data_IF_921891335626
#
_entry.id   IF_921891335626
#
_cell.length_a   1.000
_cell.length_b   1.000
_cell.length_c   1.000
_cell.angle_alpha   90.00
_cell.angle_beta   90.00
_cell.angle_gamma   90.00
#
_symmetry.space_group_name_H-M   'P 1'
#
loop_
_entity.id
_entity.type
_entity.pdbx_description
1 polymer ?
#
# COMPACT_ATOMS: atom_id res chain seq x y z
N UNK A 1 28.42 25.63 -6.80
CA UNK A 1 27.53 25.58 -6.43
C UNK A 1 26.39 23.93 -7.20
N UNK A 2 26.48 22.76 -6.97
CA UNK A 2 25.38 21.80 -8.08
C UNK A 2 24.27 22.88 -7.82
N UNK A 3 23.50 23.37 -8.98
CA UNK A 3 22.03 23.77 -8.78
C UNK A 3 21.03 22.66 -8.22
N UNK A 4 20.11 22.62 -7.13
CA UNK A 4 19.66 22.21 -7.06
C UNK A 4 18.14 21.67 -7.65
N UNK A 5 18.24 20.72 -8.48
CA UNK A 5 17.18 20.56 -9.40
C UNK A 5 15.88 21.04 -9.13
N UNK A 6 14.97 21.65 -9.88
CA UNK A 6 13.33 22.18 -9.21
C UNK A 6 12.74 20.91 -9.05
N UNK A 7 12.02 21.18 -8.01
CA UNK A 7 10.48 20.34 -7.86
C UNK A 7 9.61 20.45 -8.73
N UNK A 8 9.13 19.80 -9.41
CA UNK A 8 7.92 19.88 -10.02
C UNK A 8 6.90 19.19 -9.32
N UNK A 9 5.33 19.81 -8.86
CA UNK A 9 4.12 18.80 -8.45
C UNK A 9 2.86 18.96 -9.46
N UNK A 10 2.45 17.42 -9.32
CA UNK A 10 1.48 16.89 -10.04
C UNK A 10 0.58 16.13 -9.16
N UNK A 11 -0.62 16.33 -9.18
CA UNK A 11 -1.77 14.96 -8.75
C UNK A 11 -2.62 14.69 -9.62
N UNK A 12 -3.60 13.38 -9.56
CA UNK A 12 -4.34 12.79 -10.04
C UNK A 12 -5.10 12.37 -9.19
N UNK A 13 -6.58 11.90 -9.48
CA UNK A 13 -7.53 10.99 -9.11
C UNK A 13 -7.40 9.99 -9.68
N UNK A 14 -7.29 8.58 -8.44
CA UNK A 14 -7.40 7.19 -9.15
C UNK A 14 -7.98 6.44 -7.59
N UNK A 15 -8.30 5.23 -8.47
CA UNK A 15 -8.71 4.42 -6.78
C UNK A 15 -9.29 4.90 -5.70
N UNK A 16 -10.54 6.36 -6.01
CA UNK A 16 -10.98 6.98 -5.29
C UNK A 16 -10.17 7.95 -4.71
N UNK A 17 -8.85 8.03 -4.51
CA UNK A 17 -8.07 8.42 -4.13
C UNK A 17 -7.08 9.41 -4.34
N UNK A 18 -6.38 10.44 -4.23
CA UNK A 18 -5.84 11.57 -4.81
C UNK A 18 -4.11 10.84 -4.58
N UNK A 19 -3.58 10.94 -5.93
CA UNK A 19 -1.98 10.77 -6.02
C UNK A 19 -1.01 12.00 -6.00
N UNK A 20 -0.02 11.84 -5.73
CA UNK A 20 1.20 13.16 -6.10
C UNK A 20 1.94 12.37 -6.56
N UNK A 21 2.70 13.17 -7.28
CA UNK A 21 4.02 13.05 -7.82
C UNK A 21 4.78 14.47 -8.09
N UNK A 22 6.12 14.17 -7.16
CA UNK A 22 6.86 15.14 -7.03
C UNK A 22 8.35 14.41 -8.18
N UNK A 23 8.32 15.59 -8.94
CA UNK A 23 9.92 15.20 -9.89
C UNK A 23 10.63 16.23 -9.80
N UNK A 24 11.70 15.74 -9.38
CA UNK A 24 13.53 16.92 -9.01
C UNK A 24 13.91 16.24 -10.97
N UNK A 25 13.81 17.59 -11.79
CA UNK A 25 14.19 18.06 -13.12
C UNK A 25 14.35 19.30 -13.47
N UNK A 26 15.29 19.29 -14.02
CA UNK A 26 15.48 21.21 -14.60
C UNK A 26 14.96 20.96 -15.70
N UNK A 27 14.28 20.41 -16.53
CA UNK A 27 13.38 20.86 -17.32
C UNK A 27 11.76 20.18 -17.42
N UNK A 28 10.99 21.27 -16.77
CA UNK A 28 9.44 21.07 -16.13
C UNK A 28 8.57 20.36 -17.45
N UNK A 29 8.65 20.66 -18.56
CA UNK A 29 7.62 20.59 -19.89
C UNK A 29 8.16 18.94 -19.73
N UNK A 30 9.41 18.08 -20.06
CA UNK A 30 9.50 17.13 -19.26
C UNK A 30 8.88 16.19 -18.42
N UNK A 31 8.97 17.07 -17.25
CA UNK A 31 8.16 16.31 -16.12
C UNK A 31 7.07 16.20 -16.36
N UNK A 32 6.28 17.49 -16.59
CA UNK A 32 4.78 16.97 -16.89
C UNK A 32 4.08 16.17 -17.51
N UNK A 33 4.86 15.92 -18.97
CA UNK A 33 4.62 14.89 -20.02
C UNK A 33 4.86 13.44 -19.14
N UNK A 34 6.15 13.35 -18.69
CA UNK A 34 6.47 11.99 -17.46
C UNK A 34 5.17 11.74 -16.49
N UNK A 35 4.90 13.25 -16.24
CA UNK A 35 3.53 12.87 -15.16
C UNK A 35 1.96 12.78 -15.73
N UNK A 36 1.87 13.12 -16.87
CA UNK A 36 1.14 13.25 -18.01
C UNK A 36 0.76 11.06 -18.32
N UNK A 37 1.90 10.65 -18.47
CA UNK A 37 1.99 9.40 -18.62
C UNK A 37 1.86 8.50 -17.50
N UNK A 38 2.32 8.99 -16.57
CA UNK A 38 1.84 8.09 -15.34
C UNK A 38 0.53 8.06 -14.77
N UNK A 39 -0.43 8.86 -14.95
CA UNK A 39 -1.67 9.71 -14.89
C UNK A 39 -2.29 8.51 -15.71
N UNK A 40 -2.02 8.22 -17.48
CA UNK A 40 -2.92 7.57 -18.12
C UNK A 40 -2.65 6.07 -17.59
N UNK A 41 -1.26 5.22 -17.02
CA UNK A 41 -1.16 4.15 -16.14
C UNK A 41 -2.00 4.25 -15.06
N UNK A 42 -1.92 5.46 -14.28
CA UNK A 42 -3.04 5.12 -12.93
C UNK A 42 -4.37 4.71 -13.51
N UNK A 43 -5.01 5.65 -14.45
CA UNK A 43 -6.51 5.86 -15.04
C UNK A 43 -6.57 4.04 -15.44
N UNK A 44 -5.34 3.24 -16.18
CA UNK A 44 -5.69 1.84 -16.61
C UNK A 44 -5.65 0.95 -15.64
N UNK A 45 -4.70 0.72 -14.52
CA UNK A 45 -4.54 0.56 -13.50
C UNK A 45 -5.70 0.26 -12.42
N UNK A 46 -5.98 1.22 -11.95
CA UNK A 46 -7.78 1.72 -11.56
C UNK A 46 -8.90 0.78 -12.11
N UNK A 47 -9.03 0.75 -13.74
CA UNK A 47 -9.88 0.25 -14.21
C UNK A 47 -9.50 -1.47 -14.15
N UNK A 48 -8.54 -1.52 -14.74
CA UNK A 48 -8.29 -3.37 -14.23
C UNK A 48 -8.42 -3.82 -12.93
N UNK A 49 -8.29 -2.93 -11.93
CA UNK A 49 -8.18 -3.60 -10.43
C UNK A 49 -8.85 -3.36 -9.63
N UNK A 50 -9.17 -2.56 -9.90
CA UNK A 50 -10.81 -1.81 -9.11
C UNK A 50 -12.04 -2.53 -8.81
N UNK A 51 -12.74 -3.07 -7.81
CA UNK A 51 -13.86 -3.62 -8.08
C UNK A 51 -14.99 -3.20 -8.32
N UNK A 52 -14.89 -1.51 -8.06
CA UNK A 52 -15.68 -0.72 -7.77
C UNK A 52 -16.29 -0.42 -9.73
N UNK A 53 -15.35 -0.76 -10.51
CA UNK A 53 -15.82 -0.93 -12.04
C UNK A 53 -16.44 -1.67 -12.56
N UNK A 54 -17.87 -1.47 -12.68
CA UNK A 54 -18.86 -2.66 -12.94
C UNK A 54 -18.45 -3.67 -14.28
N UNK A 55 -17.99 -3.28 -15.19
CA UNK A 55 -17.51 -3.82 -16.39
C UNK A 55 -15.52 -3.54 -16.37
N UNK A 56 -15.09 -3.96 -15.26
CA UNK A 56 -13.75 -4.20 -14.77
C UNK A 56 -13.24 -5.58 -14.52
N UNK A 57 -12.22 -5.96 -15.09
CA UNK A 57 -11.70 -7.09 -14.84
C UNK A 57 -11.90 -7.58 -13.48
N UNK A 58 -11.85 -7.00 -12.34
CA UNK A 58 -12.24 -7.69 -10.81
C UNK A 58 -13.61 -7.84 -10.98
N UNK A 59 -14.34 -7.02 -11.10
CA UNK A 59 -15.91 -6.81 -10.93
C UNK A 59 -16.37 -8.44 -12.19
N UNK A 60 -15.78 -8.65 -13.14
CA UNK A 60 -16.05 -9.95 -13.95
C UNK A 60 -15.55 -11.41 -12.87
N UNK A 61 -14.56 -11.21 -12.58
CA UNK A 61 -14.15 -12.33 -11.65
C UNK A 61 -15.06 -12.82 -10.34
N UNK A 62 -15.84 -11.58 -10.00
CA UNK A 62 -16.07 -11.51 -8.62
C UNK A 62 -17.59 -11.90 -9.40
N UNK A 63 -18.11 -12.01 -10.36
CA UNK A 63 -19.42 -12.55 -11.04
C UNK A 63 -19.44 -13.96 -12.02
N UNK A 64 -17.83 -14.17 -12.07
CA UNK A 64 -18.06 -15.85 -12.40
C UNK A 64 -18.60 -16.88 -12.11
N UNK A 65 -19.86 -17.46 -12.46
CA UNK A 65 -20.38 -18.63 -11.91
C UNK A 65 -19.26 -19.74 -11.88
N UNK A 66 -19.68 -21.10 -10.98
CA UNK A 66 -18.45 -22.00 -10.43
C UNK A 66 -18.57 -22.46 -11.58
N UNK A 67 -16.86 -23.19 -11.87
CA UNK A 67 -16.13 -23.51 -12.78
C UNK A 67 -15.53 -22.84 -14.00
N UNK A 68 -16.19 -21.52 -13.94
CA UNK A 68 -15.61 -20.51 -15.39
C UNK A 68 -14.01 -19.98 -15.10
N UNK A 69 -13.84 -19.40 -16.43
CA UNK A 69 -12.20 -19.11 -16.30
C UNK A 69 -12.90 -18.06 -17.17
N UNK A 70 -11.24 -17.00 -16.54
CA UNK A 70 -11.29 -15.59 -17.72
C UNK A 70 -9.79 -15.40 -17.93
N UNK A 71 -9.26 -14.86 -18.59
CA UNK A 71 -8.14 -14.47 -18.59
C UNK A 71 -7.34 -13.06 -17.82
N UNK A 72 -6.73 -13.55 -16.67
CA UNK A 72 -6.56 -12.08 -15.76
C UNK A 72 -5.07 -11.17 -16.59
N UNK A 73 -4.95 -10.45 -16.26
CA UNK A 73 -4.28 -9.02 -17.10
C UNK A 73 -3.00 -9.31 -16.32
N UNK A 74 -2.12 -8.84 -16.76
CA UNK A 74 -0.48 -8.97 -15.59
C UNK A 74 -1.04 -8.30 -14.80
N UNK A 75 -1.77 -7.13 -14.46
CA UNK A 75 -1.85 -6.80 -13.19
C UNK A 75 -2.49 -7.17 -12.18
N UNK A 76 -3.71 -7.99 -12.91
CA UNK A 76 -4.71 -9.26 -12.11
C UNK A 76 -3.47 -10.44 -11.48
N UNK A 77 -3.08 -10.79 -12.51
CA UNK A 77 -1.75 -11.79 -11.63
C UNK A 77 -0.73 -11.18 -10.81
N UNK A 78 -0.19 -10.45 -10.72
CA UNK A 78 0.62 -9.46 -10.12
C UNK A 78 0.21 -9.63 -8.62
N UNK A 79 -0.92 -8.72 -8.71
CA UNK A 79 -1.96 -8.88 -7.14
C UNK A 79 -1.98 -9.89 -6.20
N UNK A 80 -3.04 -10.87 -7.38
CA UNK A 80 -3.29 -12.21 -6.80
C UNK A 80 -1.82 -12.81 -6.09
N UNK A 81 -0.94 -13.36 -7.08
CA UNK A 81 0.55 -14.34 -6.85
C UNK A 81 0.74 -13.36 -5.31
N UNK A 82 1.30 -11.71 -5.20
CA UNK A 82 1.37 -11.13 -4.08
C UNK A 82 0.51 -11.40 -2.93
N UNK A 83 -0.88 -11.14 -2.90
CA UNK A 83 -2.11 -11.71 -2.24
C UNK A 83 -2.02 -13.14 -0.95
N UNK A 84 -1.55 -14.19 -2.42
CA UNK A 84 -1.63 -15.75 -1.81
C UNK A 84 -0.06 -15.73 -1.14
N UNK A 85 0.37 -15.23 -1.48
CA UNK A 85 1.57 -15.65 -0.77
C UNK A 85 1.65 -14.65 0.83
N UNK A 86 1.28 -13.33 0.88
CA UNK A 86 0.97 -12.92 1.82
C UNK A 86 0.24 -13.37 2.81
N UNK A 87 -0.96 -13.90 2.06
CA UNK A 87 -1.77 -14.79 3.12
C UNK A 87 -1.42 -16.04 3.72
N UNK A 88 -0.59 -16.78 3.12
CA UNK A 88 0.14 -18.14 3.42
C UNK A 88 0.98 -17.52 4.57
N UNK A 89 1.73 -16.58 4.28
CA UNK A 89 2.85 -16.11 5.10
C UNK A 89 2.02 -15.52 6.75
N UNK A 90 0.85 -14.86 6.73
CA UNK A 90 -0.03 -14.22 7.64
C UNK A 90 -0.94 -15.11 8.52
N UNK A 91 -1.43 -16.70 7.86
CA UNK A 91 -2.41 -17.39 7.80
C UNK A 91 -3.51 -16.89 7.88
N UNK A 92 -3.65 -15.99 6.70
CA UNK A 92 -4.74 -15.10 6.60
C UNK A 92 -5.30 -14.04 7.09
N UNK A 93 -4.16 -13.50 7.89
CA UNK A 93 -4.68 -11.52 8.23
C UNK A 93 -4.77 -11.01 7.13
N UNK A 94 -4.17 -11.38 6.10
CA UNK A 94 -4.72 -10.68 4.82
C UNK A 94 -5.34 -11.81 4.05
N UNK A 95 -6.18 -11.09 3.46
CA UNK A 95 -6.85 -12.61 2.04
C UNK A 95 -7.87 -11.09 1.25
N UNK A 96 -7.39 -11.54 0.01
CA UNK A 96 -7.92 -10.72 -0.58
C UNK A 96 -8.93 -11.08 -1.68
N UNK A 97 -9.34 -12.30 -0.97
CA UNK A 97 -10.86 -12.79 -1.17
C UNK A 97 -11.71 -12.64 -0.03
N UNK A 98 -11.10 -11.79 0.82
CA UNK A 98 -12.18 -11.53 2.11
C UNK A 98 -13.46 -10.16 1.23
N UNK A 99 -13.62 -9.15 0.19
CA UNK A 99 -14.05 -8.51 0.11
C UNK A 99 -15.39 -8.23 0.09
N UNK A 100 -16.69 -9.60 0.56
CA UNK A 100 -17.28 -9.96 0.86
C UNK A 100 -17.49 -9.15 2.11
N UNK A 101 -16.73 -9.41 3.06
CA UNK A 101 -16.99 -9.23 4.29
C UNK A 101 -16.51 -7.60 4.66
N UNK A 102 -16.00 -6.88 3.67
CA UNK A 102 -15.52 -5.47 4.00
C UNK A 102 -17.29 -4.90 3.32
N UNK A 103 -17.40 -5.40 2.73
CA UNK A 103 -18.63 -5.33 1.89
C UNK A 103 -20.06 -4.99 2.85
N UNK A 104 -19.96 -6.42 3.69
CA UNK A 104 -21.02 -6.45 4.19
C UNK A 104 -20.62 -5.53 5.80
N UNK A 105 -19.78 -5.04 6.23
CA UNK A 105 -19.45 -3.79 7.27
C UNK A 105 -19.91 -2.56 6.40
N UNK A 106 -19.40 -2.22 5.54
CA UNK A 106 -19.71 -1.08 4.56
C UNK A 106 -20.76 -0.81 4.88
N UNK A 107 -21.73 -1.71 4.29
CA UNK A 107 -23.53 -1.56 4.01
C UNK A 107 -24.11 -1.89 5.33
N UNK A 108 -23.46 -2.19 6.22
CA UNK A 108 -24.32 -2.58 7.64
C UNK A 108 -24.02 -0.64 8.61
N UNK A 109 -23.50 -0.05 8.02
CA UNK A 109 -23.09 0.96 8.83
C UNK A 109 -23.00 0.97 10.43
N UNK A 110 -23.75 1.55 11.56
CA UNK A 110 -23.43 1.73 12.85
C UNK A 110 -24.05 0.95 13.46
N UNK A 111 -24.84 0.20 13.13
CA UNK A 111 -26.18 -0.93 13.70
C UNK A 111 -24.93 -2.02 14.34
N UNK A 112 -25.39 -2.21 15.99
CA UNK A 112 -25.01 -3.24 16.69
C UNK A 112 -24.27 -4.52 15.78
N UNK A 113 -23.06 -5.28 15.99
CA UNK A 113 -22.96 -6.42 15.87
C UNK A 113 -23.96 -7.50 16.27
N UNK A 114 -24.02 -8.25 15.29
CA UNK A 114 -24.92 -9.64 15.58
C UNK A 114 -24.61 -10.91 14.67
N UNK A 115 -24.21 -11.61 16.10
CA UNK A 115 -22.88 -12.69 15.48
C UNK A 115 -24.07 -13.51 15.02
N UNK A 116 -25.55 -13.99 15.19
CA UNK A 116 -26.59 -14.78 14.80
C UNK A 116 -27.44 -14.07 13.65
N UNK A 117 -26.80 -12.73 12.98
CA UNK A 117 -27.19 -12.61 11.64
C UNK A 117 -26.98 -13.47 10.71
N UNK A 118 -28.16 -13.89 9.91
CA UNK A 118 -27.83 -14.75 8.60
C UNK A 118 -27.22 -14.23 7.73
N UNK A 119 -27.32 -12.93 7.42
CA UNK A 119 -26.76 -12.61 6.02
C UNK A 119 -25.08 -12.67 6.53
N UNK A 120 -24.63 -12.57 8.08
CA UNK A 120 -23.20 -12.26 8.04
C UNK A 120 -22.71 -13.80 7.97
N UNK A 121 -23.80 -15.04 8.36
CA UNK A 121 -23.09 -16.10 8.45
C UNK A 121 -23.16 -16.58 7.23
N UNK A 122 -24.00 -15.65 5.87
CA UNK A 122 -23.81 -16.27 4.92
C UNK A 122 -23.15 -16.07 3.84
N UNK A 123 -22.09 -14.66 4.63
CA UNK A 123 -20.65 -14.21 3.92
C UNK A 123 -19.71 -14.99 4.19
N UNK A 124 -19.53 -15.51 5.68
CA UNK A 124 -18.81 -16.35 6.10
C UNK A 124 -18.78 -17.98 5.70
N UNK A 125 -19.79 -18.48 5.51
CA UNK A 125 -19.95 -19.66 5.19
C UNK A 125 -19.31 -19.52 3.26
N UNK A 126 -19.44 -18.27 2.75
CA UNK A 126 -19.22 -18.38 1.45
C UNK A 126 -17.85 -17.88 1.15
N UNK A 127 -17.02 -17.39 2.22
CA UNK A 127 -15.86 -17.24 2.11
C UNK A 127 -15.00 -18.24 2.45
N UNK A 128 -15.36 -19.28 3.61
CA UNK A 128 -14.69 -20.26 3.80
C UNK A 128 -14.52 -21.23 3.14
N UNK A 129 -15.78 -21.24 2.30
CA UNK A 129 -16.04 -22.30 0.69
C UNK A 129 -15.54 -22.09 -0.59
N UNK A 130 -15.31 -20.59 -0.61
CA UNK A 130 -14.71 -20.02 -1.66
C UNK A 130 -13.64 -20.48 -2.42
N UNK A 131 -13.35 -20.81 -3.38
CA UNK A 131 -11.72 -21.09 -4.03
C UNK A 131 -11.94 -20.79 -5.44
N UNK A 132 -10.66 -19.72 -5.28
CA UNK A 132 -9.98 -19.12 -6.52
C UNK A 132 -8.69 -19.59 -7.21
N UNK A 133 -8.69 -20.22 -7.98
CA UNK A 133 -6.96 -20.97 -8.60
C UNK A 133 -6.74 -19.98 -10.38
N UNK A 134 -5.25 -19.52 -9.66
CA UNK A 134 -4.80 -18.73 -11.33
C UNK A 134 -3.46 -19.95 -11.27
N UNK A 135 -3.56 -20.31 -12.59
CA UNK A 135 -2.87 -21.22 -13.38
C UNK A 135 -2.14 -20.23 -14.93
N UNK A 136 -1.07 -20.15 -15.04
CA UNK A 136 -0.44 -19.18 -15.76
C UNK A 136 -1.23 -17.80 -15.91
N UNK A 137 -1.61 -17.68 -17.02
CA UNK A 137 -3.04 -16.49 -16.63
C UNK A 137 -4.65 -16.79 -16.66
N UNK A 138 -4.65 -17.92 -16.67
CA UNK A 138 -6.21 -18.75 -16.25
C UNK A 138 -6.63 -18.49 -15.31
N UNK A 139 -7.50 -17.41 -14.51
CA UNK A 139 -8.10 -17.50 -13.21
C UNK A 139 -9.32 -18.26 -12.92
N UNK A 140 -9.69 -19.12 -12.64
CA UNK A 140 -10.58 -20.09 -12.67
C UNK A 140 -11.44 -19.73 -11.56
N UNK A 141 -12.78 -19.47 -11.15
CA UNK A 141 -13.55 -19.84 -10.06
C UNK A 141 -13.69 -21.42 -9.65
N UNK A 142 -13.00 -21.74 -8.81
CA UNK A 142 -12.69 -23.39 -8.58
C UNK A 142 -14.70 -23.70 -7.51
N UNK A 143 -14.57 -22.41 -6.85
CA UNK A 143 -16.37 -23.27 -6.12
C UNK A 143 -16.46 -21.49 -5.87
N UNK A 144 -17.55 -21.18 -6.29
CA UNK A 144 -17.97 -19.88 -5.28
C UNK A 144 -17.97 -19.54 -4.02
N UNK A 145 -17.35 -18.36 -3.81
CA UNK A 145 -18.15 -17.69 -2.32
C UNK A 145 -16.96 -16.59 -2.24
N UNK A 146 -16.89 -15.41 -1.64
CA UNK A 146 -16.10 -14.74 -1.35
C UNK A 146 -16.06 -13.59 -2.34
N UNK A 147 -15.53 -13.05 -2.07
CA UNK A 147 -15.53 -11.92 -3.22
C UNK A 147 -14.08 -11.17 -2.96
N UNK A 148 -13.30 -11.33 -4.48
CA UNK A 148 -11.97 -10.54 -4.92
C UNK A 148 -11.98 -8.99 -4.72
N UNK A 149 -10.89 -8.57 -3.67
CA UNK A 149 -11.08 -6.84 -3.45
C UNK A 149 -9.13 -6.77 -3.28
N UNK A 150 -8.47 -6.30 -4.35
CA UNK A 150 -6.93 -5.46 -3.70
C UNK A 150 -7.26 -4.33 -3.44
N UNK A 151 -8.39 -3.46 -2.79
CA UNK A 151 -8.49 -2.07 -2.89
C UNK A 151 -7.40 -1.87 -1.33
N UNK A 152 -6.89 -3.27 -0.47
CA UNK A 152 -5.83 -2.85 0.76
C UNK A 152 -4.47 -2.79 0.12
N UNK A 153 -4.20 -2.92 -1.18
CA UNK A 153 -2.69 -2.94 -1.09
C UNK A 153 -2.36 -2.44 -2.82
N UNK A 154 -3.59 -1.95 -3.82
CA UNK A 154 -3.45 -1.53 -4.96
C UNK A 154 -2.51 -0.88 -5.18
N UNK A 155 -3.03 0.62 -4.21
CA UNK A 155 -2.36 1.65 -4.59
C UNK A 155 -0.67 1.54 -4.11
N UNK A 156 -0.25 0.25 -3.64
CA UNK A 156 1.27 0.41 -3.56
C UNK A 156 1.94 -0.20 -4.97
N UNK A 157 1.24 -0.64 -5.30
CA UNK A 157 1.28 -1.46 -6.39
C UNK A 157 0.89 -0.43 -7.36
N UNK A 158 0.68 0.38 -7.86
CA UNK A 158 0.39 1.78 -8.69
C UNK A 158 1.75 2.07 -8.85
N UNK A 159 1.92 2.99 -7.04
CA UNK A 159 3.32 3.41 -7.36
C UNK A 159 4.52 2.69 -7.60
N UNK A 160 4.75 1.20 -7.21
CA UNK A 160 5.88 0.49 -8.11
C UNK A 160 5.77 0.72 -9.42
N UNK A 161 4.88 0.71 -10.10
CA UNK A 161 4.64 0.70 -11.63
C UNK A 161 4.88 1.99 -11.87
N UNK A 162 4.24 3.25 -11.51
CA UNK A 162 4.69 4.57 -11.50
C UNK A 162 6.41 4.61 -11.63
N UNK A 163 6.86 4.39 -10.58
CA UNK A 163 8.29 4.02 -10.41
C UNK A 163 8.89 3.43 -11.56
N UNK A 164 8.40 2.60 -11.80
CA UNK A 164 9.18 1.57 -12.95
C UNK A 164 9.20 2.15 -14.20
N UNK A 165 8.12 2.72 -15.20
CA UNK A 165 7.80 3.32 -15.95
C UNK A 165 8.80 4.62 -16.11
N UNK A 166 8.27 5.60 -14.65
CA UNK A 166 9.70 6.92 -14.51
C UNK A 166 11.06 6.26 -15.02
N UNK A 167 11.79 5.19 -14.08
CA UNK A 167 12.98 4.62 -14.66
C UNK A 167 13.17 4.19 -15.86
N UNK A 168 12.38 3.22 -16.87
CA UNK A 168 12.49 2.81 -17.57
C UNK A 168 11.89 3.34 -18.63
N UNK A 169 10.96 4.07 -18.69
CA UNK A 169 10.73 4.67 -20.08
C UNK A 169 11.01 6.33 -20.08
N UNK A 170 10.96 7.36 -18.77
CA UNK A 170 11.77 8.26 -18.74
C UNK A 170 13.11 8.60 -18.23
N UNK A 171 13.63 7.83 -17.83
CA UNK A 171 15.38 8.26 -17.14
C UNK A 171 15.43 8.66 -16.61
N UNK A 172 13.70 9.08 -15.89
CA UNK A 172 13.85 9.67 -14.11
C UNK A 172 13.62 9.02 -12.75
N UNK A 173 15.02 9.31 -12.12
CA UNK A 173 15.36 8.57 -10.53
C UNK A 173 14.73 9.22 -9.90
N UNK A 174 15.00 10.83 -10.24
CA UNK A 174 14.46 11.52 -8.65
C UNK A 174 13.06 11.82 -8.10
N UNK A 175 12.02 11.24 -7.85
CA UNK A 175 10.83 11.23 -7.26
C UNK A 175 10.52 10.82 -5.93
N UNK A 176 9.46 11.38 -5.79
CA UNK A 176 8.72 11.14 -4.66
C UNK A 176 7.13 10.79 -4.95
N UNK A 177 7.07 9.55 -5.11
CA UNK A 177 5.47 9.08 -5.52
C UNK A 177 4.33 9.14 -4.16
N UNK A 178 3.26 9.29 -3.84
CA UNK A 178 2.09 9.24 -2.89
C UNK A 178 1.05 9.15 -3.11
N UNK A 179 0.40 7.90 -2.64
CA UNK A 179 -1.06 8.02 -2.48
C UNK A 179 -1.98 8.19 -1.28
N UNK A 180 -2.83 9.05 -1.24
CA UNK A 180 -3.72 9.95 -0.15
C UNK A 180 -3.24 9.58 1.24
N UNK A 181 -2.38 9.65 1.91
CA UNK A 181 -1.93 9.09 3.74
C UNK A 181 -2.12 7.88 3.62
N UNK A 182 -1.90 6.91 2.53
CA UNK A 182 -1.89 5.61 2.85
C UNK A 182 -0.04 5.02 2.46
N UNK A 183 0.07 5.54 1.51
CA UNK A 183 1.72 4.76 1.33
C UNK A 183 2.40 5.69 0.48
N UNK A 184 3.63 5.63 0.56
CA UNK A 184 4.68 6.82 -0.02
C UNK A 184 5.82 5.99 -0.41
N UNK A 185 6.30 5.83 -1.86
CA UNK A 185 7.22 5.66 -2.25
C UNK A 185 8.34 6.69 -2.91
N UNK A 186 9.57 6.89 -2.15
CA UNK A 186 10.80 7.53 -2.08
C UNK A 186 11.73 6.92 -3.49
N UNK A 187 12.27 7.60 -4.67
CA UNK A 187 13.01 7.37 -5.12
C UNK A 187 14.68 8.35 -4.75
N UNK A 188 15.16 8.48 -5.46
CA UNK A 188 16.52 9.04 -5.31
C UNK A 188 15.77 10.65 -4.99
N UNK A 189 16.62 11.34 -3.99
CA UNK A 189 16.24 12.49 -3.70
C UNK A 189 16.64 13.73 -4.52
N UNK A 190 16.48 14.75 -4.32
CA UNK A 190 16.97 16.18 -5.20
C UNK A 190 18.21 16.38 -4.71
N UNK A 191 19.14 16.57 -5.47
CA UNK A 191 20.68 16.91 -5.41
C UNK A 191 21.06 16.08 -4.20
N UNK A 192 22.03 16.56 -2.91
CA UNK A 192 22.85 15.74 -2.04
C UNK A 192 22.21 15.34 -0.74
N UNK A 193 20.73 15.54 -1.14
CA UNK A 193 20.23 15.10 0.30
C UNK A 193 20.20 13.54 0.35
N UNK A 194 19.97 13.03 1.74
CA UNK A 194 20.16 11.74 1.90
C UNK A 194 18.63 10.86 1.80
N UNK A 195 17.60 11.82 1.38
CA UNK A 195 16.23 11.00 1.22
C UNK A 195 14.98 12.13 1.11
N UNK A 196 14.23 11.92 0.68
CA UNK A 196 13.20 12.62 0.75
C UNK A 196 12.49 12.60 2.35
N UNK A 197 11.78 13.65 2.63
CA UNK A 197 11.41 14.45 3.79
C UNK A 197 10.13 13.77 4.16
N UNK A 198 9.60 12.46 5.09
CA UNK A 198 8.02 12.05 5.30
C UNK A 198 7.94 12.62 6.67
N UNK A 199 7.15 12.97 6.54
CA UNK A 199 6.51 13.45 8.41
C UNK A 199 5.38 12.08 8.66
N UNK A 200 5.85 11.51 9.77
CA UNK A 200 5.22 10.24 10.53
C UNK A 200 4.35 10.76 11.88
N UNK A 201 3.94 11.94 12.07
CA UNK A 201 3.41 12.59 13.42
C UNK A 201 3.25 13.72 12.99
N UNK A 202 3.24 14.03 14.53
CA UNK A 202 2.62 15.86 14.29
C UNK A 202 3.93 16.50 14.47
N UNK A 203 5.03 15.77 14.80
CA UNK A 203 6.52 16.54 14.63
C UNK A 203 7.58 16.09 14.27
N UNK A 204 7.26 14.67 14.25
CA UNK A 204 8.27 14.24 13.74
C UNK A 204 8.56 13.64 12.16
N UNK A 205 9.65 12.99 11.36
CA UNK A 205 9.94 12.82 9.84
C UNK A 205 10.86 11.77 9.97
N UNK A 206 10.41 10.93 8.86
CA UNK A 206 11.82 10.05 8.32
C UNK A 206 12.67 10.69 7.18
N UNK A 207 13.62 10.49 6.34
CA UNK A 207 14.66 10.52 5.15
C UNK A 207 14.23 9.20 4.64
N UNK A 208 13.23 8.82 3.15
CA UNK A 208 13.65 8.05 2.37
C UNK A 208 14.06 7.71 1.18
N UNK A 209 14.64 7.17 0.82
CA UNK A 209 15.72 6.81 -0.61
C UNK A 209 15.60 5.43 -0.67
N UNK A 210 14.90 5.24 -2.01
CA UNK A 210 15.02 3.83 -2.50
C UNK A 210 14.55 2.83 -1.54
N UNK A 211 13.02 3.37 -0.66
CA UNK A 211 11.93 2.69 0.21
C UNK A 211 10.65 3.11 0.13
N UNK A 212 9.95 2.11 0.21
CA UNK A 212 8.34 3.04 0.65
C UNK A 212 8.05 2.81 1.89
N UNK A 213 7.25 3.67 2.34
CA UNK A 213 6.56 3.52 3.88
C UNK A 213 5.20 3.43 3.40
N UNK A 214 4.33 2.62 4.38
CA UNK A 214 2.58 2.88 4.13
C UNK A 214 2.04 2.92 5.62
N UNK A 215 1.07 3.36 5.60
CA UNK A 215 0.21 3.97 7.27
C UNK A 215 -1.47 3.23 7.04
N UNK A 216 -1.63 2.20 8.09
CA UNK A 216 -2.47 1.76 8.07
C UNK A 216 -3.59 2.45 9.63
N UNK A 217 -4.36 3.42 9.18
CA UNK A 217 -5.56 3.47 10.66
C UNK A 217 -6.84 2.45 10.63
N UNK A 218 -7.03 2.44 11.27
CA UNK A 218 -8.71 1.96 11.91
C UNK A 218 -9.22 2.36 12.66
N UNK A 219 -10.33 2.61 12.75
CA UNK A 219 -11.59 3.49 13.29
C UNK A 219 -12.84 3.01 13.45
N UNK A 220 -13.15 2.44 14.24
CA UNK A 220 -14.68 2.25 14.16
C UNK A 220 -15.87 2.64 13.43
N UNK A 221 -15.73 3.84 12.79
CA UNK A 221 -16.85 4.29 12.62
C UNK A 221 -16.81 4.41 10.94
N UNK A 222 -15.96 3.65 10.13
CA UNK A 222 -15.75 3.49 8.94
C UNK A 222 -15.96 1.99 8.60
N UNK A 223 -15.94 1.05 9.34
CA UNK A 223 -15.61 -0.17 9.48
C UNK A 223 -14.60 -0.69 8.42
N UNK A 224 -13.23 0.04 8.22
CA UNK A 224 -12.31 0.01 7.07
C UNK A 224 -11.38 -1.44 7.40
N UNK A 225 -11.12 -1.88 8.63
CA UNK A 225 -10.33 -2.80 8.77
C UNK A 225 -10.95 -4.19 9.19
N UNK A 226 -11.33 -5.44 8.77
CA UNK A 226 -11.28 -6.30 9.25
C UNK A 226 -11.01 -7.80 9.26
N UNK A 227 -10.43 -8.53 10.52
CA UNK A 227 -9.68 -9.98 10.76
C UNK A 227 -10.41 -10.75 9.48
N UNK A 228 -10.08 -11.50 8.57
CA UNK A 228 -10.61 -11.90 7.68
C UNK A 228 -11.04 -13.39 7.87
N UNK A 229 -10.08 -13.73 9.17
CA UNK A 229 -9.91 -15.14 9.92
C UNK A 229 -11.30 -15.28 10.69
N UNK A 230 -11.93 -14.00 11.08
CA UNK A 230 -13.12 -14.24 12.30
C UNK A 230 -14.04 -13.47 11.25
N UNK A 231 -13.83 -12.54 10.73
CA UNK A 231 -14.85 -11.68 10.01
C UNK A 231 -14.90 -10.43 11.09
N UNK A 232 -14.17 -10.35 11.74
CA UNK A 232 -14.71 -8.83 12.62
C UNK A 232 -14.09 -7.80 12.39
N UNK A 233 -14.17 -6.79 12.71
CA UNK A 233 -14.05 -5.17 12.70
C UNK A 233 -12.94 -5.22 13.68
N UNK A 234 -11.38 -4.89 13.18
CA UNK A 234 -10.71 -4.26 14.13
C UNK A 234 -10.44 -2.63 14.23
N UNK A 235 -10.33 -2.53 15.32
CA UNK A 235 -10.30 -0.92 15.91
C UNK A 235 -8.62 -0.82 16.29
N UNK A 236 -7.85 0.20 15.69
CA UNK A 236 -6.54 0.21 16.09
C UNK A 236 -6.58 1.83 17.31
N UNK A 237 -5.18 1.57 18.14
CA UNK A 237 -5.41 2.97 19.07
C UNK A 237 -4.63 3.92 18.28
N UNK A 238 -4.58 3.73 17.12
CA UNK A 238 -2.85 4.35 16.52
C UNK A 238 -2.83 3.96 15.45
N UNK A 239 -2.16 4.44 14.45
CA UNK A 239 -1.34 3.73 13.28
C UNK A 239 -0.57 2.81 12.93
N UNK A 240 -0.48 1.71 12.52
CA UNK A 240 0.55 1.05 12.19
C UNK A 240 0.98 1.46 10.56
N UNK A 241 2.40 1.80 11.17
CA UNK A 241 3.30 1.45 10.19
C UNK A 241 4.32 0.66 9.77
N UNK A 242 4.82 0.83 8.28
CA UNK A 242 5.40 -0.59 7.45
C UNK A 242 6.56 0.37 6.76
N UNK A 243 7.34 -0.18 6.61
CA UNK A 243 8.53 0.15 5.25
C UNK A 243 9.62 -1.25 4.88
N UNK A 244 9.48 -1.19 3.90
CA UNK A 244 9.80 -2.21 2.48
C UNK A 244 10.64 -1.45 1.41
N UNK A 245 11.24 -1.89 0.78
CA UNK A 245 11.81 -1.75 -0.71
C UNK A 245 10.72 -1.48 -2.04
N UNK A 246 9.58 -1.73 -1.75
CA UNK A 246 8.27 -1.81 -2.52
C UNK A 246 7.11 -1.33 -1.88
N UNK A 247 6.24 -0.51 -2.80
CA UNK A 247 4.98 0.02 -1.73
C UNK A 247 3.58 -1.08 -1.82
N UNK A 248 3.83 -1.87 -2.48
CA UNK A 248 3.11 -3.05 -2.57
C UNK A 248 3.44 -3.89 -1.61
N UNK A 249 4.61 -4.60 -0.91
CA UNK A 249 5.02 -5.07 0.46
C UNK A 249 4.67 -3.92 1.24
N UNK A 250 4.96 -2.65 1.12
CA UNK A 250 4.60 -1.76 2.30
C UNK A 250 3.12 -1.69 3.01
N UNK A 251 2.37 -1.56 1.71
CA UNK A 251 1.15 -1.36 2.26
C UNK A 251 0.75 -2.83 3.06
N UNK A 252 0.89 -4.08 1.88
CA UNK A 252 0.97 -5.60 2.45
C UNK A 252 0.94 -5.72 4.21
N UNK A 253 2.83 -5.10 4.50
CA UNK A 253 3.08 -5.17 5.84
C UNK A 253 2.25 -4.49 6.70
N UNK A 254 1.59 -3.18 6.32
CA UNK A 254 0.81 -2.25 7.80
C UNK A 254 -0.34 -3.29 7.34
N UNK A 255 -1.26 -3.59 6.65
CA UNK A 255 -2.28 -4.32 6.60
C UNK A 255 -2.20 -5.10 7.01
N UNK A 256 -1.34 -6.25 7.44
CA UNK A 256 -1.24 -7.94 7.60
C UNK A 256 -0.74 -7.49 9.50
N UNK A 257 -0.17 -6.22 9.32
CA UNK A 257 0.31 -5.95 10.80
C UNK A 257 -0.63 -4.99 11.59
N UNK A 258 -2.16 -4.83 10.76
CA UNK A 258 -2.80 -4.25 11.39
C UNK A 258 -4.40 -5.42 12.68
N UNK A 259 -3.56 -6.53 12.01
CA UNK A 259 -4.53 -7.79 12.13
C UNK A 259 -4.03 -8.52 13.33
N UNK A 260 -2.50 -8.76 12.72
CA UNK A 260 -1.22 -9.69 13.71
C UNK A 260 -1.60 -9.23 14.90
N UNK A 261 -1.62 -10.25 16.08
CA UNK A 261 -0.57 -10.12 17.51
C UNK A 261 0.75 -9.56 16.99
N UNK A 262 1.24 -9.09 18.15
CA UNK A 262 2.79 -8.34 18.10
C UNK A 262 3.50 -9.76 18.06
N UNK A 263 3.45 -10.62 18.26
CA UNK A 263 4.26 -11.90 18.43
C UNK A 263 4.09 -12.94 17.17
N UNK A 264 3.08 -12.37 15.92
CA UNK A 264 2.71 -13.40 15.18
C UNK A 264 3.21 -11.77 13.85
N UNK A 265 3.39 -10.53 14.45
CA UNK A 265 3.71 -9.61 13.47
C UNK A 265 5.24 -9.30 13.79
N UNK A 266 6.15 -9.95 14.54
CA UNK A 266 7.11 -10.27 14.46
C UNK A 266 7.79 -11.30 13.88
N UNK A 267 6.92 -12.26 14.04
CA UNK A 267 7.46 -13.77 13.29
C UNK A 267 7.46 -13.05 11.74
N UNK A 268 6.37 -12.43 11.19
CA UNK A 268 6.16 -11.98 9.51
C UNK A 268 6.86 -11.08 9.22
N UNK A 269 7.70 -10.00 10.20
CA UNK A 269 8.21 -9.29 9.68
C UNK A 269 9.61 -9.93 9.32
N UNK A 270 10.14 -10.52 10.62
CA UNK A 270 11.78 -11.56 10.57
C UNK A 270 11.30 -12.22 9.00
N UNK A 271 10.42 -12.87 8.39
CA UNK A 271 10.74 -13.75 7.30
C UNK A 271 11.28 -12.77 6.12
N UNK A 272 11.13 -11.43 6.07
CA UNK A 272 12.09 -10.79 4.62
C UNK A 272 13.35 -10.29 5.44
N UNK A 273 13.82 -9.11 4.08
CA UNK A 273 14.64 -8.78 4.32
C UNK A 273 14.02 -7.48 4.25
N UNK A 274 15.61 -6.31 4.72
CA UNK A 274 14.78 -4.60 4.85
C UNK A 274 13.36 -4.35 4.76
N UNK A 275 12.68 -5.09 5.75
CA UNK A 275 11.52 -4.72 6.37
C UNK A 275 11.46 -4.48 7.47
N UNK A 276 10.40 -3.33 7.76
CA UNK A 276 10.16 -3.00 9.47
C UNK A 276 8.48 -2.82 9.46
N UNK A 277 8.08 -2.64 10.44
CA UNK A 277 7.02 -2.54 11.26
C UNK A 277 6.63 -1.62 12.40
N UNK A 278 6.10 -0.64 12.66
CA UNK A 278 5.88 -0.27 13.73
C UNK A 278 4.27 0.02 14.63
N UNK A 279 4.06 -0.68 15.68
CA UNK A 279 2.70 -1.09 15.97
C UNK A 279 2.24 0.57 16.83
N UNK A 280 1.03 0.72 16.99
CA UNK A 280 0.57 1.46 17.62
C UNK A 280 0.90 1.98 18.82
N UNK A 281 1.48 1.35 19.83
CA UNK A 281 2.16 1.26 21.18
C UNK A 281 3.63 1.81 20.89
N UNK A 282 3.96 1.97 19.99
CA UNK A 282 5.82 2.34 19.57
C UNK A 282 6.53 1.48 19.44
N UNK A 283 6.06 -0.15 19.31
CA UNK A 283 6.72 -0.90 19.23
C UNK A 283 7.24 -1.21 17.93
N UNK A 284 8.99 -1.43 17.55
CA UNK A 284 9.22 -1.17 16.39
C UNK A 284 9.99 -2.75 16.37
N UNK A 285 9.46 -3.65 15.04
CA UNK A 285 9.86 -4.78 14.37
C UNK A 285 11.00 -4.67 13.12
N UNK A 286 11.07 -5.69 12.59
CA UNK A 286 12.64 -5.99 11.93
C UNK A 286 13.44 -4.76 12.04
N UNK A 287 14.37 -5.26 10.29
CA UNK A 287 15.47 -3.85 10.33
C UNK A 287 15.13 -2.17 10.33
N UNK A 288 14.05 -2.14 10.93
CA UNK A 288 13.78 -0.59 10.97
C UNK A 288 14.75 0.46 11.79
N UNK A 289 15.49 -0.02 12.30
CA UNK A 289 16.83 0.68 12.51
C UNK A 289 17.64 1.59 12.30
N UNK A 290 17.24 1.68 10.65
CA UNK A 290 17.82 2.06 9.29
C UNK A 290 17.22 3.84 9.18
N UNK A 291 15.79 3.97 10.03
CA UNK A 291 15.47 5.08 9.69
C UNK A 291 15.26 6.02 11.38
N UNK A 292 16.23 7.07 10.98
CA UNK A 292 16.02 8.04 11.99
C UNK A 292 15.01 9.00 12.26
N UNK A 293 14.12 8.82 13.24
CA UNK A 293 13.14 9.55 13.61
C UNK A 293 13.72 10.71 14.15
N UNK A 294 13.76 12.15 13.15
CA UNK A 294 14.14 13.29 13.55
C UNK A 294 12.93 14.34 14.20
N UNK A 295 12.76 15.16 15.25
CA UNK A 295 12.22 16.13 15.86
C UNK A 295 12.04 16.79 14.88
N UNK A 296 11.11 17.55 14.28
CA UNK A 296 10.85 18.79 13.41
C UNK A 296 10.65 20.31 14.66
N UNK A 297 10.53 19.75 16.01
CA UNK A 297 10.79 20.65 17.00
C UNK A 297 11.83 21.35 17.50
N UNK A 298 12.85 20.31 17.13
CA UNK A 298 14.91 20.90 17.16
C UNK A 298 14.86 21.33 15.77
N UNK A 299 15.77 22.60 15.80
CA UNK A 299 16.28 23.15 14.83
C UNK A 299 17.43 22.17 14.31
N UNK A 300 18.16 21.70 13.33
CA UNK A 300 19.21 20.97 12.84
C UNK A 300 20.50 22.26 13.58
N UNK A 301 21.33 21.52 14.40
CA UNK A 301 22.76 22.18 14.74
C UNK A 301 23.11 22.46 13.56
N UNK A 302 23.56 24.04 13.23
CA UNK A 302 24.01 24.08 12.08
C UNK A 302 25.32 23.63 12.47
N UNK A 303 26.75 22.83 11.43
CA UNK A 303 27.46 22.57 12.06
C UNK A 303 28.28 23.25 11.29
N UNK A 304 28.84 24.34 12.59
CA UNK A 304 30.17 25.03 11.63
C UNK A 304 30.96 24.37 12.10
N UNK A 305 31.43 24.02 10.84
CA UNK A 305 32.96 23.46 10.65
C UNK A 305 34.04 24.49 11.04
N UNK A 306 34.60 24.79 12.17
CA UNK A 306 35.52 25.59 12.64
C UNK A 306 36.62 25.34 11.61
N UNK A 307 36.98 26.11 10.95
CA UNK A 307 38.34 26.16 9.87
C UNK A 307 39.04 27.21 10.90
N UNK A 308 40.30 26.02 11.86
CA UNK A 308 41.06 26.79 12.12
C UNK A 308 42.33 26.69 11.45
N UNK A 309 42.84 28.24 10.78
CA UNK A 309 43.90 28.52 10.53
C UNK A 309 44.90 28.51 10.93
N UNK A 310 45.78 27.27 11.08
CA UNK A 310 47.18 27.59 11.35
C UNK A 310 48.38 28.48 10.66
N UNK A 311 48.84 29.81 11.59
CA UNK A 311 49.28 30.05 11.47
C UNK A 311 50.88 29.72 11.46
#
# INVERSE_FOLDING_TARGET
MEDTPLIHNFSHEAFGSRFWVRIAAEDGVYARNAAEGLFQLLDDLDFQTDRRHDSGPVASINQMPEGAMIAASEHVQALWNFSKDISADTGKAFDATAGAQFSYWKNRGELPFNPDDQAWNQVMSAYRDGEFRLDGCELTCVKFGGAVDFGAIVRGYALDRMADMLESSWGIHRALLMASGSVTLALDPPGESAGWRIGVGANAEIKLCRFAMASKTADTTHGNLVDPRTGQVISLPGPVRSIATSALEAEGLAMAGAVLSAAEAEEFVNRGCSRGLWLPDGTKLGSVTYFEVTDRSVPEARTTTSEESAT
#
